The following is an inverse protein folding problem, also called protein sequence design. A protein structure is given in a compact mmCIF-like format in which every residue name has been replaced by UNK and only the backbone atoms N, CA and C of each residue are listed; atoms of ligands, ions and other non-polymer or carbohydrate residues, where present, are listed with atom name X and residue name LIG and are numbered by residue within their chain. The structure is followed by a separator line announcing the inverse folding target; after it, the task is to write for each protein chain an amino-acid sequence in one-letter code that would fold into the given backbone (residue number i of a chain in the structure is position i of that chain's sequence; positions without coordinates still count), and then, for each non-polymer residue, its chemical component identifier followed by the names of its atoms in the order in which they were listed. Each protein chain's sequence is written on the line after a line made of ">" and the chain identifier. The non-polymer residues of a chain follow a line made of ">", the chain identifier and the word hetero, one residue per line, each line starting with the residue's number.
data_IF_316834552433
#
_entry.id   IF_316834552433
#
_cell.length_a   1.000
_cell.length_b   1.000
_cell.length_c   1.000
_cell.angle_alpha   90.00
_cell.angle_beta   90.00
_cell.angle_gamma   90.00
#
_symmetry.space_group_name_H-M   'P 1'
#
loop_
_entity.id
_entity.type
_entity.pdbx_description
1 polymer ?
#
# COMPACT_ATOMS: atom_id res chain seq x y z
N UNK A 1 6.74 12.32 5.23
CA UNK A 1 7.21 10.95 5.03
C UNK A 1 7.28 10.76 3.65
N UNK A 2 8.46 9.63 3.52
CA UNK A 2 8.25 9.34 2.09
C UNK A 2 8.60 8.05 2.27
N UNK A 3 7.60 7.06 1.47
CA UNK A 3 7.32 5.17 1.33
C UNK A 3 7.90 5.15 0.37
N UNK A 4 8.57 3.84 -0.08
CA UNK A 4 8.67 2.67 -1.29
C UNK A 4 9.71 4.00 -2.25
N UNK A 5 9.43 5.61 -2.40
CA UNK A 5 10.01 5.79 -3.30
C UNK A 5 9.17 6.14 -4.98
N UNK A 6 8.14 5.76 -4.54
CA UNK A 6 7.16 5.93 -5.88
C UNK A 6 6.49 4.90 -5.98
N UNK A 7 5.74 5.00 -7.40
CA UNK A 7 5.28 4.19 -8.26
C UNK A 7 5.58 3.94 -9.42
N UNK A 8 5.26 2.91 -10.01
CA UNK A 8 5.61 2.04 -11.46
C UNK A 8 6.54 2.90 -12.11
N UNK A 9 7.80 2.92 -11.97
CA UNK A 9 8.67 3.09 -12.20
C UNK A 9 10.04 2.55 -12.66
N UNK A 10 9.78 1.41 -13.57
CA UNK A 10 10.81 0.11 -13.62
C UNK A 10 10.84 -0.54 -15.00
N UNK A 11 11.66 -0.91 -15.41
CA UNK A 11 11.79 -1.55 -16.74
C UNK A 11 12.11 -3.24 -16.67
N UNK A 12 12.33 -3.56 -15.68
CA UNK A 12 12.38 -4.90 -14.86
C UNK A 12 12.45 -4.74 -13.59
N UNK A 13 12.58 -6.13 -12.73
CA UNK A 13 13.06 -5.88 -10.90
C UNK A 13 14.36 -5.46 -11.41
N UNK A 14 14.23 -4.36 -10.00
CA UNK A 14 15.51 -3.68 -9.71
C UNK A 14 16.39 -3.10 -11.00
N UNK A 15 15.32 -2.52 -12.03
CA UNK A 15 15.98 -1.86 -13.13
C UNK A 15 14.83 -0.27 -13.01
N UNK A 16 15.08 0.46 -12.07
CA UNK A 16 14.18 1.52 -12.65
C UNK A 16 14.47 2.54 -13.61
N UNK A 17 13.78 2.66 -13.86
CA UNK A 17 13.68 4.16 -15.41
C UNK A 17 14.90 5.11 -15.12
N UNK A 18 15.89 5.29 -15.45
CA UNK A 18 16.53 6.35 -15.51
C UNK A 18 17.13 7.03 -14.06
N UNK A 19 17.72 5.86 -12.99
CA UNK A 19 18.19 6.36 -11.90
C UNK A 19 18.12 6.83 -11.33
N UNK A 20 19.67 8.19 -12.27
CA UNK A 20 20.43 9.06 -11.91
C UNK A 20 19.39 10.28 -12.03
N UNK A 21 18.53 10.44 -13.27
CA UNK A 21 17.61 11.53 -12.87
C UNK A 21 16.96 11.41 -11.51
N UNK A 22 16.34 10.30 -10.76
CA UNK A 22 15.65 10.37 -10.02
C UNK A 22 16.54 10.73 -8.32
N UNK A 23 18.23 10.25 -8.67
CA UNK A 23 19.24 11.11 -7.70
C UNK A 23 19.04 12.76 -7.92
N UNK A 24 19.12 13.10 -9.40
CA UNK A 24 19.44 14.53 -9.33
C UNK A 24 18.44 15.45 -8.76
N UNK A 25 16.90 14.71 -8.97
CA UNK A 25 15.81 15.44 -8.76
C UNK A 25 15.36 15.49 -6.97
N UNK A 26 16.29 14.26 -6.65
CA UNK A 26 16.11 13.96 -5.04
C UNK A 26 17.04 15.20 -4.61
N UNK A 27 18.16 15.80 -5.51
CA UNK A 27 19.19 16.23 -4.77
C UNK A 27 18.62 18.01 -4.76
N UNK A 28 17.70 18.24 -6.04
CA UNK A 28 16.62 19.65 -6.18
C UNK A 28 16.04 19.41 -5.21
N UNK A 29 15.19 18.99 -4.68
CA UNK A 29 14.49 18.82 -3.63
C UNK A 29 14.95 19.14 -2.20
N UNK A 30 15.96 18.36 -2.27
CA UNK A 30 17.24 18.46 -1.28
C UNK A 30 16.96 20.10 -0.49
N UNK A 31 17.93 20.85 -1.53
CA UNK A 31 17.87 22.08 -1.69
C UNK A 31 17.34 23.29 -1.24
N UNK A 32 15.75 23.14 -1.10
CA UNK A 32 14.74 23.89 -0.60
C UNK A 32 13.81 22.91 0.49
N UNK A 33 13.95 21.89 0.54
CA UNK A 33 13.12 21.34 1.95
C UNK A 33 13.79 22.12 3.21
N UNK A 34 12.82 22.25 4.33
CA UNK A 34 12.85 23.01 5.16
C UNK A 34 12.40 22.02 6.24
N UNK A 35 11.36 21.07 5.83
CA UNK A 35 10.41 19.73 7.01
C UNK A 35 11.10 19.04 7.21
N UNK A 36 11.42 18.18 8.28
CA UNK A 36 11.65 17.20 8.40
C UNK A 36 11.52 15.80 7.48
N UNK A 37 11.72 14.93 7.19
CA UNK A 37 11.45 14.01 6.58
C UNK A 37 12.01 12.79 6.77
N UNK A 38 11.40 11.56 7.44
CA UNK A 38 11.16 10.28 7.45
C UNK A 38 11.21 9.93 6.22
N UNK A 39 12.13 8.64 5.89
CA UNK A 39 12.09 7.83 4.47
C UNK A 39 11.88 6.57 5.20
N UNK A 40 11.21 5.42 4.31
CA UNK A 40 11.17 3.92 4.69
C UNK A 40 11.12 3.46 3.61
N UNK A 41 12.06 2.33 3.76
CA UNK A 41 11.94 1.35 1.86
C UNK A 41 12.10 0.34 2.99
N UNK A 42 12.23 -0.76 1.60
CA UNK A 42 12.15 -2.32 2.14
C UNK A 42 13.41 -2.65 1.73
N UNK A 43 14.61 -3.73 2.07
CA UNK A 43 15.58 -4.60 1.82
C UNK A 43 14.92 -5.69 0.80
N UNK A 44 14.42 -5.79 0.19
CA UNK A 44 13.32 -6.46 -0.74
C UNK A 44 12.69 -5.68 -1.89
N UNK A 45 12.62 -4.14 -2.06
CA UNK A 45 12.03 -3.73 -2.63
C UNK A 45 12.45 -3.55 -4.02
N UNK A 46 11.71 -4.33 -5.18
CA UNK A 46 12.39 -4.53 -6.95
C UNK A 46 11.79 -3.49 -7.29
N UNK A 47 11.48 -2.02 -6.84
CA UNK A 47 11.76 -1.22 -7.81
C UNK A 47 12.74 -0.07 -7.55
N UNK A 48 12.74 0.27 -5.90
CA UNK A 48 13.77 1.11 -5.19
C UNK A 48 14.60 0.65 -4.41
N UNK A 49 14.86 -0.14 -4.56
CA UNK A 49 16.00 -1.04 -3.86
C UNK A 49 16.94 -0.39 -2.92
N UNK A 50 17.63 -0.91 -2.11
CA UNK A 50 18.44 -0.06 -1.02
C UNK A 50 19.32 0.69 -1.37
N UNK A 51 19.59 0.23 -2.81
CA UNK A 51 21.37 1.04 -3.54
C UNK A 51 20.67 2.18 -3.69
N UNK A 52 19.24 2.39 -4.74
CA UNK A 52 19.12 3.53 -5.37
C UNK A 52 18.62 4.15 -4.25
N UNK A 53 17.74 3.90 -2.98
CA UNK A 53 17.11 4.36 -2.28
C UNK A 53 18.39 5.43 -1.09
N UNK A 54 19.57 4.89 -1.11
CA UNK A 54 20.44 4.93 -0.22
C UNK A 54 20.91 6.36 -1.03
N UNK A 55 21.38 6.13 -2.72
CA UNK A 55 21.97 7.13 -3.20
C UNK A 55 20.88 8.43 -3.11
N UNK A 56 19.23 8.39 -3.76
CA UNK A 56 18.52 9.44 -3.54
C UNK A 56 18.60 10.01 -1.72
N UNK A 57 18.64 9.57 -0.81
CA UNK A 57 18.68 10.02 0.13
C UNK A 57 19.68 10.88 0.64
N UNK A 58 21.32 10.29 -0.28
CA UNK A 58 22.42 11.25 0.73
C UNK A 58 22.32 12.27 -0.67
N UNK A 59 21.95 12.06 -1.84
CA UNK A 59 21.72 13.96 -2.41
C UNK A 59 20.70 14.76 -2.16
N UNK A 60 19.41 14.10 -1.56
CA UNK A 60 18.58 15.15 -1.34
C UNK A 60 19.29 15.62 0.78
N UNK A 61 19.83 14.76 1.44
CA UNK A 61 20.64 15.39 2.08
C UNK A 61 21.78 16.50 2.28
N UNK A 62 22.48 15.89 1.16
CA UNK A 62 23.41 17.23 0.78
C UNK A 62 23.14 18.16 0.35
N UNK A 63 21.51 18.44 0.07
CA UNK A 63 21.23 20.27 0.37
C UNK A 63 21.23 20.67 1.94
N UNK A 64 21.27 20.09 2.87
CA UNK A 64 21.04 20.11 4.07
C UNK A 64 19.71 20.17 4.37
N UNK A 65 18.67 19.42 3.77
CA UNK A 65 17.23 18.69 4.63
C UNK A 65 17.65 18.27 5.63
N UNK A 66 16.80 18.47 6.50
CA UNK A 66 16.62 17.67 8.03
C UNK A 66 16.18 16.43 7.49
N UNK A 67 16.38 15.10 7.63
CA UNK A 67 15.81 13.46 6.51
C UNK A 67 16.98 12.53 7.61
N UNK A 68 15.94 11.60 7.21
CA UNK A 68 16.40 9.96 8.17
C UNK A 68 15.92 9.34 7.29
N UNK A 69 16.98 8.30 6.89
CA UNK A 69 16.31 7.21 6.14
C UNK A 69 16.14 5.79 6.94
N UNK A 70 15.12 4.92 7.39
CA UNK A 70 14.99 3.54 7.79
C UNK A 70 15.17 2.41 6.16
N UNK A 71 15.62 1.57 6.86
CA UNK A 71 15.48 0.23 5.65
C UNK A 71 14.99 -1.16 6.65
N UNK A 72 13.96 -1.14 6.15
CA UNK A 72 12.91 -2.20 6.58
C UNK A 72 13.27 -3.51 5.89
N UNK A 73 13.00 -4.62 6.97
CA UNK A 73 13.11 -5.90 6.90
C UNK A 73 12.56 -6.47 5.56
N UNK A 74 12.77 -7.66 5.21
CA UNK A 74 12.11 -7.80 4.07
C UNK A 74 10.62 -8.21 4.21
N UNK A 75 9.37 -7.52 3.34
CA UNK A 75 8.34 -7.91 3.55
C UNK A 75 7.92 -9.07 2.17
N UNK A 76 7.12 -10.29 2.26
CA UNK A 76 6.85 -10.87 1.34
C UNK A 76 7.87 -10.98 -0.22
N UNK A 77 7.66 -11.28 -1.27
CA UNK A 77 8.41 -11.73 -2.30
C UNK A 77 8.98 -10.24 -2.73
N UNK A 78 8.44 -8.95 -2.41
CA UNK A 78 8.72 -7.63 -3.03
C UNK A 78 8.17 -6.81 -1.87
N UNK A 79 8.62 -6.19 -0.99
CA UNK A 79 8.93 -4.97 0.04
C UNK A 79 8.44 -3.83 -0.38
N UNK A 80 8.34 -3.30 -1.93
CA UNK A 80 7.92 -2.13 -2.05
C UNK A 80 6.49 -1.65 -1.82
N UNK A 81 5.49 -2.38 -1.24
CA UNK A 81 4.29 -2.04 -0.80
C UNK A 81 4.32 -2.47 0.80
N UNK A 82 5.30 -2.38 1.47
CA UNK A 82 5.24 -2.70 2.66
C UNK A 82 4.36 -2.11 4.08
N UNK A 83 4.46 -1.02 3.51
CA UNK A 83 3.58 -0.05 4.71
C UNK A 83 2.24 0.20 4.22
N UNK A 84 1.71 0.06 2.72
CA UNK A 84 0.80 -0.24 2.24
C UNK A 84 0.09 -1.66 2.93
N UNK A 85 0.71 -2.75 2.83
CA UNK A 85 0.16 -3.82 3.36
C UNK A 85 0.88 -4.72 4.15
N UNK A 86 1.79 -4.73 5.02
CA UNK A 86 1.97 -5.19 6.00
C UNK A 86 1.22 -4.26 7.26
N UNK A 87 1.31 -5.32 8.05
CA UNK A 87 0.69 -4.68 9.52
C UNK A 87 1.24 -3.67 10.36
N UNK A 88 0.44 -2.27 10.82
CA UNK A 88 1.46 -1.56 11.61
C UNK A 88 2.57 -1.38 12.15
N UNK A 89 2.58 -2.97 12.55
CA UNK A 89 3.54 -2.82 13.58
C UNK A 89 4.58 -3.47 12.96
N UNK A 90 4.65 -3.75 12.05
CA UNK A 90 5.44 -4.36 10.90
C UNK A 90 6.90 -2.62 11.09
N UNK A 91 6.41 -1.74 10.33
CA UNK A 91 7.17 -0.48 10.27
C UNK A 91 6.66 1.00 11.45
N UNK A 92 5.39 0.96 11.79
CA UNK A 92 5.27 2.08 12.95
C UNK A 92 6.24 2.08 13.75
N UNK A 93 6.98 1.05 14.21
CA UNK A 93 8.08 1.31 15.19
C UNK A 93 9.27 2.12 14.89
N UNK A 94 9.40 2.39 13.36
CA UNK A 94 10.53 3.45 12.96
C UNK A 94 9.70 4.73 12.45
N UNK A 95 8.61 4.65 12.94
CA UNK A 95 8.05 5.92 12.44
C UNK A 95 7.84 6.80 14.16
N UNK A 96 6.44 5.59 15.17
CA UNK A 96 6.88 6.67 16.30
C UNK A 96 7.16 7.30 16.96
N UNK A 97 8.88 7.47 16.76
CA UNK A 97 9.53 8.01 17.57
C UNK A 97 10.05 9.37 16.79
N UNK A 98 9.99 9.46 15.30
CA UNK A 98 9.83 10.68 14.56
C UNK A 98 8.71 11.32 14.59
N UNK A 99 7.38 11.10 14.60
CA UNK A 99 6.42 11.48 14.92
C UNK A 99 6.15 12.10 16.47
N UNK A 100 6.78 11.53 17.31
CA UNK A 100 6.64 11.93 18.92
C UNK A 100 7.83 12.66 18.71
N UNK A 101 8.93 13.05 18.29
CA UNK A 101 10.15 14.06 18.17
C UNK A 101 9.47 15.66 17.65
N UNK A 102 8.37 15.31 16.82
CA UNK A 102 8.02 16.88 16.20
C UNK A 102 6.89 17.27 17.33
N UNK A 103 6.19 16.17 17.75
CA UNK A 103 5.18 17.19 18.75
C UNK A 103 3.96 15.98 18.28
N UNK A 104 3.99 15.45 17.10
CA UNK A 104 2.99 14.79 16.56
C UNK A 104 1.89 13.53 17.28
N UNK A 105 1.09 13.30 17.17
CA UNK A 105 -0.36 12.34 17.97
C UNK A 105 0.70 11.01 17.15
N UNK A 106 0.66 9.77 17.79
CA UNK A 106 1.33 8.82 18.02
C UNK A 106 0.19 8.29 18.24
N UNK A 107 -0.45 8.23 19.35
CA UNK A 107 -1.19 7.35 20.61
C UNK A 107 -2.80 7.31 20.01
N UNK A 108 -3.14 6.31 19.87
CA UNK A 108 -4.58 6.16 19.30
C UNK A 108 -5.76 6.25 20.16
N UNK A 109 -6.01 7.28 20.34
CA UNK A 109 -6.92 8.48 20.99
C UNK A 109 -8.52 7.74 21.15
N UNK A 110 -9.11 7.61 19.96
CA UNK A 110 -10.39 7.39 19.67
C UNK A 110 -10.20 5.52 19.00
N UNK A 111 -10.36 4.66 19.24
CA UNK A 111 -10.83 3.37 18.60
C UNK A 111 -11.66 3.92 17.56
N UNK A 112 -11.12 3.60 16.35
CA UNK A 112 -11.87 3.74 14.70
C UNK A 112 -12.89 2.40 14.87
N UNK A 113 -13.72 2.40 14.32
CA UNK A 113 -14.92 1.27 14.63
C UNK A 113 -14.41 0.27 14.09
N UNK A 114 -14.28 -1.14 14.23
CA UNK A 114 -13.89 -2.00 13.88
C UNK A 114 -14.63 -2.30 12.39
N UNK A 115 -13.20 -3.41 12.20
CA UNK A 115 -13.38 -3.84 10.95
C UNK A 115 -15.10 -4.49 10.05
N UNK A 116 -15.40 -4.03 9.27
CA UNK A 116 -16.62 -4.51 8.67
C UNK A 116 -16.66 -6.20 9.01
N UNK A 117 -17.27 -6.58 9.92
CA UNK A 117 -17.69 -7.92 10.47
C UNK A 117 -18.68 -8.99 8.99
N UNK A 118 -18.27 -8.61 8.25
CA UNK A 118 -18.64 -8.76 7.13
C UNK A 118 -18.84 -10.60 6.50
N UNK A 119 -19.94 -11.27 6.72
CA UNK A 119 -19.74 -13.00 6.47
C UNK A 119 -18.82 -13.40 5.09
N UNK A 120 -18.05 -14.39 5.47
CA UNK A 120 -17.53 -15.05 3.90
C UNK A 120 -18.36 -14.81 3.13
N UNK A 121 -18.49 -14.74 1.85
CA UNK A 121 -19.01 -15.10 1.29
C UNK A 121 -19.77 -16.79 0.83
N UNK A 122 -20.42 -17.21 0.70
CA UNK A 122 -21.18 -18.39 0.68
C UNK A 122 -20.75 -19.29 -0.47
N UNK A 123 -19.65 -20.07 -0.42
CA UNK A 123 -19.14 -21.65 -1.21
C UNK A 123 -17.98 -20.65 -1.79
N UNK A 124 -17.33 -19.07 -1.08
CA UNK A 124 -15.98 -19.14 -1.66
C UNK A 124 -14.90 -19.96 -1.56
N UNK A 125 -14.09 -20.29 -2.72
CA UNK A 125 -13.33 -21.17 -2.65
C UNK A 125 -11.87 -20.65 -1.54
N UNK A 126 -11.00 -21.42 -0.83
CA UNK A 126 -9.84 -21.20 -0.14
C UNK A 126 -9.11 -19.86 -0.62
N UNK A 127 -8.92 -19.11 -1.93
CA UNK A 127 -8.01 -18.57 -1.73
C UNK A 127 -8.99 -17.28 -2.15
N UNK A 128 -10.41 -17.57 -2.07
CA UNK A 128 -11.41 -16.33 -2.48
C UNK A 128 -11.78 -15.84 -0.61
N UNK A 129 -11.48 -16.98 0.22
CA UNK A 129 -11.60 -16.89 1.12
C UNK A 129 -10.58 -16.13 2.13
N UNK A 130 -9.05 -16.06 1.47
CA UNK A 130 -7.78 -15.51 1.98
C UNK A 130 -7.82 -14.18 1.69
N UNK A 131 -7.84 -13.98 0.36
CA UNK A 131 -8.73 -12.85 -0.42
C UNK A 131 -9.87 -11.77 0.26
N UNK A 132 -10.93 -12.59 1.07
CA UNK A 132 -11.95 -11.88 1.41
C UNK A 132 -11.16 -11.41 3.27
N UNK A 133 -10.62 -12.08 3.50
CA UNK A 133 -9.93 -11.48 4.99
C UNK A 133 -8.67 -10.24 4.78
N UNK A 134 -8.05 -10.21 3.48
CA UNK A 134 -7.12 -9.27 3.03
C UNK A 134 -8.37 -8.05 2.89
N UNK A 135 -9.18 -8.24 2.32
CA UNK A 135 -10.53 -7.39 1.82
C UNK A 135 -10.93 -6.69 3.43
N UNK A 136 -11.19 -8.02 4.23
CA UNK A 136 -11.90 -7.08 5.67
C UNK A 136 -10.80 -6.59 6.27
N UNK A 137 -9.34 -6.94 6.46
CA UNK A 137 -8.40 -6.36 7.15
C UNK A 137 -7.90 -5.28 6.61
N UNK A 138 -8.61 -4.37 5.49
CA UNK A 138 -8.28 -3.13 4.48
C UNK A 138 -9.49 -2.00 5.00
N UNK A 139 -9.13 -1.34 6.00
CA UNK A 139 -9.97 -0.33 6.57
C UNK A 139 -10.55 0.62 5.67
N UNK A 140 -10.09 0.79 4.44
CA UNK A 140 -11.23 1.92 3.32
C UNK A 140 -11.60 1.67 2.73
N UNK A 141 -13.02 2.78 2.55
CA UNK A 141 -14.26 2.71 2.05
C UNK A 141 -14.26 2.48 0.35
N UNK A 142 -13.05 2.77 -0.25
CA UNK A 142 -13.19 2.89 -1.83
C UNK A 142 -12.65 1.17 -2.42
N UNK A 143 -13.15 0.15 -1.83
CA UNK A 143 -12.85 -1.15 -2.16
C UNK A 143 -13.99 -1.81 -2.75
N UNK A 144 -14.26 -2.78 -3.15
CA UNK A 144 -15.44 -3.71 -3.77
C UNK A 144 -14.54 -4.72 -3.88
N UNK A 145 -15.60 -6.14 -3.21
CA UNK A 145 -15.72 -7.49 -3.53
C UNK A 145 -16.54 -7.80 -4.33
N UNK A 146 -16.30 -8.97 -5.39
CA UNK A 146 -17.42 -9.45 -6.05
C UNK A 146 -16.84 -10.74 -6.32
N UNK A 147 -18.19 -11.77 -6.13
CA UNK A 147 -18.10 -13.13 -6.50
C UNK A 147 -18.61 -13.84 -7.56
N UNK A 148 -18.08 -14.84 -7.82
CA UNK A 148 -18.93 -15.70 -8.98
C UNK A 148 -19.92 -16.83 -8.71
N UNK A 149 -20.81 -17.49 -9.48
CA UNK A 149 -21.69 -18.69 -8.84
C UNK A 149 -20.61 -19.76 -8.23
N UNK A 150 -19.32 -19.89 -9.41
CA UNK A 150 -18.29 -21.09 -8.64
C UNK A 150 -17.80 -20.88 -7.58
N UNK A 151 -17.74 -19.41 -6.70
CA UNK A 151 -17.07 -18.94 -5.45
C UNK A 151 -15.77 -18.45 -5.51
N UNK A 152 -15.50 -18.08 -7.38
CA UNK A 152 -14.26 -17.58 -7.21
C UNK A 152 -14.79 -15.77 -7.21
N UNK A 153 -13.54 -14.81 -6.74
CA UNK A 153 -13.62 -13.44 -6.93
C UNK A 153 -12.52 -12.87 -7.61
N UNK A 154 -12.80 -11.57 -7.12
CA UNK A 154 -12.45 -9.99 -7.81
C UNK A 154 -12.42 -8.97 -6.55
N UNK A 155 -11.32 -8.16 -6.48
CA UNK A 155 -11.15 -7.22 -5.72
C UNK A 155 -10.82 -6.09 -6.56
N UNK A 156 -12.04 -5.16 -6.32
CA UNK A 156 -11.90 -3.53 -6.62
C UNK A 156 -11.07 -2.57 -5.61
N UNK A 157 -10.17 -1.77 -6.13
CA UNK A 157 -10.06 -0.64 -5.66
C UNK A 157 -10.54 0.67 -6.19
N UNK A 158 -10.57 2.15 -6.10
CA UNK A 158 -10.80 3.53 -6.10
C UNK A 158 -10.38 4.09 -5.50
N UNK A 159 -10.82 5.29 -5.69
CA UNK A 159 -10.75 6.55 -4.68
C UNK A 159 -11.90 6.91 -3.88
N UNK A 160 -12.64 6.16 -4.19
CA UNK A 160 -14.51 6.15 -3.92
C UNK A 160 -15.03 4.72 -4.30
N UNK A 161 -15.82 4.76 -3.18
CA UNK A 161 -16.83 3.27 -3.32
C UNK A 161 -17.27 2.65 -4.32
N UNK A 162 -17.69 3.83 -4.80
CA UNK A 162 -18.68 3.69 -6.31
C UNK A 162 -17.64 3.13 -7.50
N UNK A 163 -16.53 3.69 -7.64
CA UNK A 163 -15.22 3.73 -8.25
C UNK A 163 -14.60 2.18 -8.61
N UNK A 164 -14.77 1.64 -6.73
CA UNK A 164 -14.51 0.52 -6.74
C UNK A 164 -15.38 -0.75 -7.34
N UNK A 165 -16.03 -0.60 -7.68
CA UNK A 165 -17.40 -1.53 -8.20
C UNK A 165 -16.67 -2.21 -9.86
N UNK A 166 -16.58 -1.82 -10.42
CA UNK A 166 -16.49 -2.29 -11.65
C UNK A 166 -14.86 -3.07 -11.88
N UNK A 167 -13.88 -2.23 -11.20
CA UNK A 167 -12.90 -2.87 -11.28
C UNK A 167 -13.12 -4.32 -10.66
N UNK A 168 -13.73 -4.11 -9.42
CA UNK A 168 -14.14 -5.89 -9.13
C UNK A 168 -14.72 -6.47 -9.91
N UNK A 169 -16.01 -6.19 -10.57
CA UNK A 169 -16.70 -7.68 -11.01
C UNK A 169 -15.71 -7.56 -12.68
N UNK A 170 -15.16 -6.74 -12.86
CA UNK A 170 -14.18 -6.71 -13.94
C UNK A 170 -12.69 -8.08 -13.73
N UNK A 171 -12.48 -8.19 -12.77
CA UNK A 171 -11.22 -9.19 -12.23
C UNK A 171 -12.18 -10.45 -12.08
N UNK A 172 -13.10 -10.27 -11.23
CA UNK A 172 -14.03 -11.72 -11.07
C UNK A 172 -13.99 -12.51 -12.38
N UNK A 173 -14.67 -11.69 -13.45
CA UNK A 173 -14.74 -11.88 -14.43
C UNK A 173 -13.90 -12.64 -15.59
N UNK A 174 -12.57 -12.26 -15.08
CA UNK A 174 -11.40 -12.12 -15.70
C UNK A 174 -10.91 -13.78 -15.12
N UNK A 175 -11.20 -13.96 -13.64
CA UNK A 175 -10.51 -14.97 -12.55
C UNK A 175 -11.06 -16.15 -13.02
N UNK A 176 -12.45 -15.96 -13.27
CA UNK A 176 -13.49 -16.98 -13.82
C UNK A 176 -13.73 -17.82 -15.35
N UNK A 177 -12.93 -16.63 -16.28
CA UNK A 177 -13.22 -17.21 -17.42
C UNK A 177 -14.62 -16.50 -17.81
N UNK A 178 -15.44 -15.21 -17.28
CA UNK A 178 -16.51 -15.50 -17.66
C UNK A 178 -17.69 -15.54 -16.89
N UNK A 179 -17.76 -15.92 -15.75
CA UNK A 179 -18.91 -16.56 -15.18
C UNK A 179 -19.85 -14.98 -14.78
N UNK A 180 -20.49 -15.33 -14.26
CA UNK A 180 -21.65 -14.56 -13.70
C UNK A 180 -21.09 -13.90 -12.29
N UNK A 181 -20.38 -12.42 -12.46
CA UNK A 181 -20.04 -12.31 -11.26
C UNK A 181 -21.19 -10.82 -11.10
N UNK A 182 -21.33 -11.42 -9.66
CA UNK A 182 -22.19 -10.20 -8.44
C UNK A 182 -21.07 -9.19 -7.76
N UNK A 183 -21.64 -8.15 -7.33
CA UNK A 183 -20.77 -7.33 -5.93
C UNK A 183 -21.45 -8.12 -4.69
N UNK A 184 -21.00 -8.47 -4.10
CA UNK A 184 -20.65 -8.86 -2.32
C UNK A 184 -20.66 -7.65 -1.39
N UNK A 185 -19.65 -6.75 -1.52
CA UNK A 185 -18.98 -5.67 -0.55
C UNK A 185 -18.84 -4.75 -0.92
N UNK A 186 -19.13 -3.73 -0.93
CA UNK A 186 -18.82 -2.37 -1.36
C UNK A 186 -18.42 -1.82 0.08
N UNK A 187 -17.30 -0.85 0.05
CA UNK A 187 -16.75 -0.51 1.10
C UNK A 187 -16.63 -1.29 2.51
N UNK A 188 -17.27 -0.87 3.48
CA UNK A 188 -17.49 -1.82 4.77
C UNK A 188 -18.85 -2.11 5.00
N UNK A 189 -19.42 -2.61 3.80
CA UNK A 189 -20.80 -3.03 3.66
C UNK A 189 -21.64 -4.03 3.23
N UNK A 190 -21.92 -5.07 3.17
CA UNK A 190 -22.64 -5.93 2.02
C UNK A 190 -23.19 -5.08 1.04
N UNK A 191 -23.14 -5.57 -0.21
CA UNK A 191 -23.61 -4.71 -1.61
C UNK A 191 -25.12 -4.62 -0.93
N UNK A 192 -25.88 -3.67 -1.19
CA UNK A 192 -27.71 -3.85 -1.21
C UNK A 192 -28.00 -3.05 -0.04
N UNK A 193 -27.01 -3.06 1.29
CA UNK A 193 -27.30 -1.89 2.65
C UNK A 193 -27.27 -0.92 2.00
#
# INVERSE_FOLDING_TARGET
>A
MNFDGGRHSFSAPNQPCSPDNLVDTSAALGRTARVPMLWLYAENDQFYGPDLAQRMFAAYSAGGAPAQLHVLPPFRPNGHNTVMLAPADTWFPSVEPFLEKLGLPTKTVIEAPLFAELPIPPGAVAACQEAFADYLANPDDAKAFAVSTGGHCGIGVGRTAPEAREPALMKCKINTRGEDCRLYAVGQKLAGD
#
